data_IF_913347181475
#
_entry.id   IF_913347181475
#
_cell.length_a   1.000
_cell.length_b   1.000
_cell.length_c   1.000
_cell.angle_alpha   90.00
_cell.angle_beta   90.00
_cell.angle_gamma   90.00
#
_symmetry.space_group_name_H-M   'P 1'
#
loop_
_entity.id
_entity.type
_entity.pdbx_description
1 polymer ?
#
# COMPACT_ATOMS: atom_id res chain seq x y z
N UNK A 1 -79.09 60.50 6.24
CA UNK A 1 -78.73 60.87 7.97
C UNK A 1 -78.34 59.36 8.52
N UNK A 2 -77.18 59.23 8.98
CA UNK A 2 -76.46 60.15 9.79
C UNK A 2 -75.32 59.41 10.53
N UNK A 3 -74.01 60.01 10.91
CA UNK A 3 -72.70 59.63 11.25
C UNK A 3 -73.20 59.25 12.63
N UNK A 4 -72.10 57.90 12.78
CA UNK A 4 -70.68 58.16 14.17
C UNK A 4 -71.01 56.75 14.06
N UNK A 5 -69.51 56.25 14.05
CA UNK A 5 -68.12 56.48 13.95
C UNK A 5 -67.45 56.82 15.59
N UNK A 6 -66.54 55.74 15.42
CA UNK A 6 -65.12 55.28 16.39
C UNK A 6 -65.10 54.26 16.71
N UNK A 7 -63.77 53.00 16.93
CA UNK A 7 -62.75 53.42 16.84
C UNK A 7 -62.50 51.73 16.96
N UNK A 8 -61.08 51.12 16.12
CA UNK A 8 -59.97 51.65 15.88
C UNK A 8 -59.87 51.54 14.32
N UNK A 9 -59.19 53.06 13.84
CA UNK A 9 -58.06 53.67 13.85
C UNK A 9 -56.49 52.78 14.06
N UNK A 10 -55.63 52.72 13.24
CA UNK A 10 -55.32 53.44 12.13
C UNK A 10 -54.50 52.49 11.16
N UNK A 11 -54.11 52.25 10.15
CA UNK A 11 -53.93 52.94 8.81
C UNK A 11 -52.40 53.11 8.93
N UNK A 12 -51.54 51.80 8.11
CA UNK A 12 -50.72 52.45 7.47
C UNK A 12 -50.05 53.78 6.69
N UNK A 13 -48.49 53.69 7.81
CA UNK A 13 -47.61 54.19 6.67
C UNK A 13 -45.84 53.23 7.14
N UNK A 14 -45.69 53.33 5.85
CA UNK A 14 -43.20 53.13 5.95
C UNK A 14 -43.14 51.73 6.85
N UNK A 15 -42.57 50.95 5.77
CA UNK A 15 -41.52 49.71 6.13
C UNK A 15 -41.14 48.87 5.39
N UNK A 16 -39.95 49.43 4.43
CA UNK A 16 -38.96 48.55 4.56
C UNK A 16 -39.13 47.24 3.45
N UNK A 17 -38.79 47.53 1.60
CA UNK A 17 -39.33 46.29 1.23
C UNK A 17 -37.69 45.45 1.00
N UNK A 18 -37.26 45.14 1.90
CA UNK A 18 -35.89 44.58 2.21
C UNK A 18 -35.41 43.37 3.13
N UNK A 19 -35.84 42.40 3.18
CA UNK A 19 -35.73 41.07 3.96
C UNK A 19 -36.04 39.91 3.32
N UNK A 20 -36.54 39.70 2.38
CA UNK A 20 -36.84 37.62 1.97
C UNK A 20 -35.69 37.41 0.58
N UNK A 21 -34.78 38.62 -0.32
CA UNK A 21 -34.13 38.14 -1.05
C UNK A 21 -32.43 37.26 -0.38
N UNK A 22 -32.56 38.04 0.36
CA UNK A 22 -30.76 37.32 1.09
C UNK A 22 -30.97 36.38 1.87
N UNK A 23 -32.31 35.76 2.36
CA UNK A 23 -32.15 34.52 3.13
C UNK A 23 -32.45 33.54 1.94
N UNK A 24 -32.50 33.77 0.99
CA UNK A 24 -32.73 32.73 0.03
C UNK A 24 -31.48 32.82 -1.01
N UNK A 25 -30.47 33.57 -0.99
CA UNK A 25 -29.78 33.76 -1.94
C UNK A 25 -28.60 33.07 -0.98
N UNK A 26 -28.43 32.97 0.29
CA UNK A 26 -27.36 32.47 1.65
C UNK A 26 -27.79 30.64 1.42
N UNK A 27 -29.25 30.71 1.38
CA UNK A 27 -29.35 29.13 1.08
C UNK A 27 -28.98 28.33 -0.40
N UNK A 28 -29.13 29.19 -1.28
CA UNK A 28 -28.54 28.51 -2.32
C UNK A 28 -27.05 28.61 -2.62
N UNK A 29 -26.48 29.26 -1.59
CA UNK A 29 -24.84 29.59 -1.66
C UNK A 29 -24.17 28.45 -0.90
N UNK A 30 -25.23 28.09 0.30
CA UNK A 30 -24.76 26.98 1.36
C UNK A 30 -25.26 24.82 0.55
N UNK A 31 -26.28 25.33 -0.27
CA UNK A 31 -26.67 23.91 -1.32
C UNK A 31 -25.60 24.13 -1.97
N UNK A 32 -24.92 24.84 -2.90
CA UNK A 32 -23.84 24.51 -3.35
C UNK A 32 -22.63 24.71 -3.02
N UNK A 33 -22.19 24.90 -1.52
CA UNK A 33 -21.56 24.59 -0.93
C UNK A 33 -21.33 23.07 -0.51
N UNK A 34 -22.40 23.13 0.08
CA UNK A 34 -22.81 21.26 0.64
C UNK A 34 -22.98 20.26 -0.46
N UNK A 35 -23.22 20.46 -1.66
CA UNK A 35 -22.89 19.51 -2.65
C UNK A 35 -21.85 19.41 -3.22
N UNK A 36 -20.64 20.41 -2.94
CA UNK A 36 -18.95 20.10 -3.31
C UNK A 36 -18.65 19.01 -1.96
N UNK A 37 -19.04 18.85 -1.04
CA UNK A 37 -18.88 17.95 0.13
C UNK A 37 -20.02 16.58 -0.09
N UNK A 38 -20.34 16.52 -1.19
CA UNK A 38 -21.10 15.32 -1.03
C UNK A 38 -22.88 15.46 -0.88
N UNK A 39 -22.84 16.41 0.12
CA UNK A 39 -24.63 16.49 0.38
C UNK A 39 -25.65 16.32 -0.90
N UNK A 40 -27.20 15.76 -1.53
CA UNK A 40 -27.96 15.99 -2.14
C UNK A 40 -29.08 16.75 -1.49
N UNK A 41 -30.12 16.93 -2.55
CA UNK A 41 -31.33 17.83 -2.21
C UNK A 41 -32.46 16.44 -1.84
N UNK A 42 -33.42 16.68 -1.08
CA UNK A 42 -34.17 15.86 -1.03
C UNK A 42 -35.14 15.17 -1.56
N UNK A 43 -35.12 16.00 -2.61
CA UNK A 43 -35.36 14.57 -4.10
C UNK A 43 -34.70 13.79 -4.87
N UNK A 44 -33.29 14.01 -4.28
CA UNK A 44 -31.93 13.35 -5.09
C UNK A 44 -31.52 12.16 -4.14
N UNK A 45 -31.58 12.50 -2.99
CA UNK A 45 -31.19 11.73 -1.48
C UNK A 45 -31.59 10.30 -1.66
N UNK A 46 -30.58 9.20 -2.06
CA UNK A 46 -30.80 7.91 -1.86
C UNK A 46 -31.10 7.19 -0.29
N UNK A 47 -31.58 8.06 0.34
CA UNK A 47 -31.43 7.44 1.96
C UNK A 47 -32.47 7.23 2.60
N UNK A 48 -33.04 7.13 3.42
CA UNK A 48 -33.84 7.10 4.94
C UNK A 48 -34.48 8.68 4.87
N UNK A 49 -35.92 9.07 4.53
CA UNK A 49 -36.08 10.76 4.52
C UNK A 49 -36.17 11.15 6.39
N UNK A 50 -35.96 10.24 6.88
CA UNK A 50 -35.49 10.81 8.43
C UNK A 50 -34.38 11.30 8.64
N UNK A 51 -32.85 10.93 7.84
CA UNK A 51 -31.66 11.19 8.12
C UNK A 51 -31.13 12.00 6.71
N UNK A 52 -32.66 12.78 6.19
CA UNK A 52 -32.28 13.89 5.47
C UNK A 52 -31.82 15.28 6.50
N UNK A 53 -30.82 15.71 6.00
CA UNK A 53 -30.42 17.80 6.66
C UNK A 53 -30.51 18.21 5.88
N UNK A 54 -30.79 20.10 6.18
CA UNK A 54 -30.78 20.88 5.64
C UNK A 54 -29.13 20.95 5.00
N UNK A 55 -28.45 22.27 4.40
CA UNK A 55 -27.38 21.80 3.47
C UNK A 55 -26.47 22.84 4.62
N UNK A 56 -27.26 23.78 5.40
CA UNK A 56 -26.31 24.52 6.32
C UNK A 56 -26.30 23.84 7.40
N UNK A 57 -27.30 22.43 7.69
CA UNK A 57 -26.90 21.37 9.21
C UNK A 57 -25.95 20.56 8.72
N UNK A 58 -25.98 20.26 7.10
CA UNK A 58 -24.60 19.61 6.96
C UNK A 58 -23.52 19.83 7.13
N UNK A 59 -23.35 21.39 6.44
CA UNK A 59 -22.00 22.19 6.31
C UNK A 59 -21.55 22.30 8.06
N UNK A 60 -22.48 22.26 9.03
CA UNK A 60 -21.90 22.42 9.94
C UNK A 60 -21.80 21.46 10.68
N UNK A 61 -22.33 19.93 10.79
CA UNK A 61 -21.69 18.90 10.96
C UNK A 61 -20.52 18.33 10.01
N UNK A 62 -20.36 19.00 9.15
CA UNK A 62 -19.39 18.68 8.32
C UNK A 62 -18.17 19.27 8.73
N UNK A 63 -18.31 20.88 9.27
CA UNK A 63 -17.22 21.67 10.33
C UNK A 63 -16.97 20.95 11.21
N UNK A 64 -17.79 20.16 11.96
CA UNK A 64 -17.56 19.42 13.33
C UNK A 64 -16.63 18.57 12.92
N UNK A 65 -17.17 17.61 12.02
CA UNK A 65 -16.23 16.48 12.01
C UNK A 65 -15.02 16.90 11.56
N UNK A 66 -14.78 17.27 10.57
CA UNK A 66 -13.15 18.11 9.77
C UNK A 66 -12.55 19.07 11.04
N UNK A 67 -13.25 18.83 11.98
CA UNK A 67 -12.65 20.11 12.97
C UNK A 67 -12.04 18.90 14.11
N UNK A 68 -12.62 17.57 13.62
CA UNK A 68 -12.29 16.55 14.59
C UNK A 68 -11.28 15.86 13.63
N UNK A 69 -11.43 15.40 12.71
CA UNK A 69 -10.71 14.85 11.98
C UNK A 69 -9.27 15.12 11.75
N UNK A 70 -9.39 16.72 11.53
CA UNK A 70 -7.70 17.78 11.69
C UNK A 70 -6.96 17.72 13.00
N UNK A 71 -7.99 17.66 14.46
CA UNK A 71 -7.38 17.41 15.54
C UNK A 71 -6.87 15.90 15.58
N UNK A 72 -7.29 14.86 15.06
CA UNK A 72 -6.80 13.99 14.81
C UNK A 72 -5.60 13.15 14.22
N UNK A 73 -5.76 14.51 13.21
CA UNK A 73 -4.49 14.32 11.78
C UNK A 73 -3.54 14.62 12.27
N UNK A 74 -3.56 16.24 12.99
CA UNK A 74 -2.09 16.63 14.03
C UNK A 74 -1.42 15.95 14.92
N UNK A 75 -2.47 15.33 15.84
CA UNK A 75 -2.48 14.20 16.85
C UNK A 75 -1.50 13.09 16.38
N UNK A 76 -1.79 12.49 15.60
CA UNK A 76 -0.99 11.27 14.75
C UNK A 76 0.21 11.70 14.12
N UNK A 77 0.00 12.78 13.23
CA UNK A 77 1.68 13.72 12.68
C UNK A 77 2.18 13.80 13.89
N UNK A 78 1.90 14.68 15.40
CA UNK A 78 2.73 14.69 16.20
C UNK A 78 3.21 13.55 16.77
N UNK A 79 2.52 12.77 16.60
CA UNK A 79 2.89 11.27 17.43
C UNK A 79 3.69 10.71 16.50
N UNK A 80 3.77 10.46 15.64
CA UNK A 80 4.76 9.66 14.06
C UNK A 80 6.14 10.99 14.67
N UNK A 81 6.34 12.15 14.30
CA UNK A 81 7.45 12.77 14.60
C UNK A 81 7.70 12.43 15.53
N UNK A 82 7.51 12.29 17.04
CA UNK A 82 7.67 11.76 18.86
C UNK A 82 8.07 10.60 17.85
N UNK A 83 7.95 9.76 17.69
CA UNK A 83 8.51 8.29 17.35
C UNK A 83 9.88 8.33 16.46
N UNK A 84 9.88 9.42 15.21
CA UNK A 84 10.97 9.48 14.38
C UNK A 84 11.95 10.18 15.36
N UNK A 85 12.07 10.87 16.27
CA UNK A 85 12.74 11.84 17.26
C UNK A 85 13.05 10.43 18.19
N UNK A 86 12.41 9.33 18.90
CA UNK A 86 12.74 8.53 19.56
C UNK A 86 13.24 7.49 18.89
N UNK A 87 12.99 7.33 17.88
CA UNK A 87 13.73 6.33 17.32
C UNK A 87 15.04 6.58 16.61
N UNK A 88 15.25 8.19 16.49
CA UNK A 88 16.59 8.67 15.88
C UNK A 88 17.54 8.78 17.26
N UNK A 89 16.99 9.13 18.42
CA UNK A 89 17.87 9.39 19.94
C UNK A 89 18.26 8.25 20.17
N UNK A 90 17.92 6.83 20.02
CA UNK A 90 17.72 5.23 20.56
C UNK A 90 19.11 4.80 19.66
N UNK A 91 19.02 5.44 18.48
CA UNK A 91 20.13 4.88 17.77
C UNK A 91 21.24 5.48 17.61
N UNK A 92 21.30 6.69 18.06
CA UNK A 92 22.34 7.53 18.22
C UNK A 92 23.29 7.11 19.62
N UNK A 93 22.08 6.60 20.93
CA UNK A 93 22.47 6.12 22.30
C UNK A 93 23.07 4.84 21.65
N UNK A 94 22.81 4.03 20.85
CA UNK A 94 23.35 2.90 20.26
C UNK A 94 24.92 2.75 19.92
N UNK A 95 25.13 3.88 18.92
CA UNK A 95 26.35 4.09 18.53
C UNK A 95 27.02 4.47 19.44
N UNK A 96 26.49 5.75 20.74
CA UNK A 96 27.33 5.93 21.73
C UNK A 96 27.51 5.12 22.18
N UNK A 97 27.01 4.18 23.16
CA UNK A 97 27.06 2.79 23.68
C UNK A 97 28.02 2.07 23.25
N UNK A 98 28.34 1.32 22.12
CA UNK A 98 29.03 0.89 21.19
C UNK A 98 30.87 1.48 21.13
N UNK A 99 30.60 2.69 20.95
CA UNK A 99 32.25 3.53 20.88
C UNK A 99 32.13 3.54 22.36
N UNK A 100 32.33 3.85 23.52
CA UNK A 100 32.36 3.52 24.58
C UNK A 100 32.76 2.23 24.98
N UNK A 101 31.72 0.80 24.83
CA UNK A 101 32.53 0.33 25.18
C UNK A 101 33.62 -0.46 23.81
N UNK A 102 33.96 0.05 22.95
CA UNK A 102 34.82 -0.25 22.54
C UNK A 102 36.24 0.58 22.99
N UNK A 103 36.19 1.62 23.56
CA UNK A 103 37.34 2.26 24.00
C UNK A 103 37.55 1.92 25.35
N UNK A 104 36.77 1.19 25.98
CA UNK A 104 36.50 0.50 27.56
C UNK A 104 37.73 -0.49 27.35
N UNK A 105 37.30 -1.33 26.51
CA UNK A 105 37.69 -2.42 26.23
C UNK A 105 38.85 -2.60 25.77
N UNK A 106 39.62 -1.41 24.70
CA UNK A 106 40.77 -0.93 24.46
C UNK A 106 41.32 -0.62 25.73
N UNK A 107 41.09 0.36 26.35
CA UNK A 107 42.14 0.54 27.86
C UNK A 107 41.89 -0.24 28.56
N UNK A 108 40.97 -1.52 28.56
CA UNK A 108 41.30 -2.32 29.34
C UNK A 108 42.40 -3.39 28.99
N UNK A 109 42.46 -3.74 27.81
CA UNK A 109 43.29 -4.75 26.80
C UNK A 109 44.63 -4.43 26.69
N UNK A 110 44.70 -2.62 26.91
CA UNK A 110 46.12 -2.29 26.94
C UNK A 110 46.59 -1.99 28.33
N UNK A 111 45.45 -2.13 28.97
CA UNK A 111 46.08 -2.22 30.78
C UNK A 111 46.53 -3.73 30.94
N UNK A 112 45.65 -4.60 30.75
CA UNK A 112 46.50 -6.14 31.06
C UNK A 112 47.62 -6.09 29.72
N UNK A 113 47.83 -5.92 28.77
CA UNK A 113 48.79 -5.83 27.97
C UNK A 113 50.21 -5.10 28.85
N UNK A 114 49.76 -4.45 29.19
CA UNK A 114 51.45 -3.58 30.07
C UNK A 114 51.67 -4.22 31.31
N UNK A 115 50.44 -4.72 32.23
CA UNK A 115 50.37 -5.40 33.34
C UNK A 115 51.46 -6.48 33.35
N UNK A 116 51.10 -7.01 32.38
CA UNK A 116 51.70 -8.59 31.88
C UNK A 116 53.34 -8.66 31.42
N UNK A 117 53.55 -6.79 30.53
CA UNK A 117 54.66 -6.79 30.11
C UNK A 117 55.62 -6.51 30.91
N UNK A 118 55.22 -5.63 32.62
CA UNK A 118 55.73 -5.51 33.83
C UNK A 118 56.15 -6.07 34.34
N UNK A 119 55.09 -7.37 34.35
CA UNK A 119 55.50 -9.10 34.87
C UNK A 119 56.54 -9.46 34.62
N UNK A 120 56.53 -9.77 33.10
CA UNK A 120 57.49 -10.29 32.38
C UNK A 120 59.14 -9.11 32.85
N UNK A 121 59.16 -7.96 32.91
CA UNK A 121 60.62 -7.25 33.59
C UNK A 121 60.66 -8.05 34.51
N UNK A 122 60.10 -7.88 35.51
CA UNK A 122 60.24 -8.23 36.69
C UNK A 122 60.45 -9.89 37.00
N UNK A 123 60.20 -10.76 36.31
CA UNK A 123 60.54 -12.30 36.20
C UNK A 123 62.05 -12.64 35.52
N UNK A 124 62.19 -11.09 34.27
CA UNK A 124 63.59 -11.51 34.44
C UNK A 124 64.39 -11.25 35.15
N UNK A 125 64.08 -9.90 35.70
CA UNK A 125 64.93 -8.92 37.13
C UNK A 125 65.43 -10.13 37.74
N UNK A 126 64.32 -11.33 38.77
CA UNK A 126 64.68 -12.34 39.64
C UNK A 126 64.93 -13.39 38.72
N UNK A 127 65.34 -13.42 37.63
CA UNK A 127 65.57 -14.60 37.44
C UNK A 127 65.07 -16.11 36.58
N UNK A 128 63.27 -15.85 37.09
CA UNK A 128 62.66 -16.61 36.51
C UNK A 128 62.27 -16.97 35.68
N UNK A 129 62.83 -17.86 35.23
CA UNK A 129 63.18 -18.26 33.43
C UNK A 129 61.32 -19.12 32.88
N UNK A 130 61.00 -20.20 34.36
CA UNK A 130 59.87 -20.21 34.04
C UNK A 130 58.28 -19.68 34.06
N UNK A 131 58.18 -18.13 34.72
CA UNK A 131 57.39 -17.30 34.95
C UNK A 131 57.30 -16.43 33.85
N UNK A 132 59.08 -16.19 33.02
CA UNK A 132 58.82 -15.65 32.25
C UNK A 132 58.26 -16.24 30.73
N UNK A 133 58.33 -17.96 30.84
CA UNK A 133 57.80 -18.61 29.60
C UNK A 133 55.70 -18.48 29.75
N UNK A 134 55.40 -18.70 31.17
CA UNK A 134 53.86 -18.55 31.12
C UNK A 134 53.57 -17.37 30.92
N UNK A 135 54.38 -15.94 31.26
CA UNK A 135 53.74 -14.87 31.26
C UNK A 135 54.14 -14.15 29.34
N UNK A 136 54.66 -14.97 28.36
CA UNK A 136 54.97 -14.66 27.71
C UNK A 136 53.40 -15.85 26.59
N UNK A 137 53.33 -16.94 26.95
CA UNK A 137 52.33 -17.78 26.45
C UNK A 137 51.23 -16.90 26.62
N UNK A 138 51.27 -16.35 28.14
CA UNK A 138 49.80 -15.62 28.60
C UNK A 138 49.45 -14.38 27.43
N UNK A 139 50.67 -13.71 26.98
CA UNK A 139 51.02 -12.38 26.21
C UNK A 139 50.38 -12.88 25.06
N UNK A 140 50.75 -14.22 24.13
CA UNK A 140 50.33 -14.73 22.76
C UNK A 140 48.83 -15.28 23.10
N UNK A 141 48.02 -15.52 23.98
CA UNK A 141 47.24 -16.02 24.25
C UNK A 141 45.93 -14.30 23.92
N UNK A 142 46.18 -13.62 24.99
CA UNK A 142 45.76 -12.18 24.83
C UNK A 142 45.79 -11.78 23.37
N UNK A 143 46.63 -11.77 22.10
CA UNK A 143 47.30 -11.40 21.21
C UNK A 143 47.30 -9.94 20.81
N UNK A 144 47.17 -9.46 19.68
CA UNK A 144 47.32 -8.40 19.07
C UNK A 144 46.50 -7.07 19.14
N UNK A 145 45.52 -7.48 19.21
CA UNK A 145 44.14 -6.48 19.25
C UNK A 145 42.95 -7.12 19.69
N UNK A 146 42.02 -5.76 20.62
CA UNK A 146 41.08 -6.14 21.09
C UNK A 146 40.18 -6.92 20.43
N UNK A 147 39.27 -7.45 21.48
CA UNK A 147 37.84 -8.37 20.76
C UNK A 147 37.42 -7.66 19.84
N UNK A 148 36.97 -7.81 18.89
CA UNK A 148 36.26 -7.12 18.16
C UNK A 148 34.84 -7.30 18.43
N UNK A 149 34.11 -6.36 19.25
CA UNK A 149 32.48 -6.60 19.36
C UNK A 149 31.44 -7.01 18.12
N UNK A 150 30.82 -7.78 17.87
CA UNK A 150 30.65 -7.88 16.18
C UNK A 150 28.96 -6.51 16.82
N UNK A 151 29.23 -4.96 16.60
CA UNK A 151 28.08 -4.48 16.82
C UNK A 151 27.45 -4.55 15.29
N UNK A 152 26.15 -5.28 15.75
CA UNK A 152 25.34 -5.62 14.24
C UNK A 152 24.49 -4.62 14.45
N UNK A 153 24.64 -2.85 13.99
CA UNK A 153 23.94 -2.13 14.09
C UNK A 153 22.71 -2.59 13.06
N UNK A 154 21.50 -2.80 13.07
CA UNK A 154 20.36 -3.00 11.97
C UNK A 154 20.43 -1.67 11.78
N UNK A 155 20.93 -1.98 10.38
CA UNK A 155 20.92 -1.07 9.15
C UNK A 155 19.67 -0.53 8.94
N UNK A 156 18.99 0.84 8.79
CA UNK A 156 17.75 1.06 8.59
C UNK A 156 17.95 0.60 7.00
N UNK A 157 17.22 -0.12 6.67
CA UNK A 157 16.73 -0.50 5.46
C UNK A 157 17.90 -1.73 4.89
N UNK A 158 17.13 -2.40 4.92
CA UNK A 158 17.48 -3.93 4.06
C UNK A 158 16.02 -3.69 3.96
N UNK A 159 15.52 -2.97 2.72
CA UNK A 159 14.45 -3.13 2.14
C UNK A 159 14.51 -4.56 2.38
N UNK A 160 13.00 -5.09 2.82
CA UNK A 160 13.02 -6.85 3.12
C UNK A 160 12.82 -7.24 1.45
N UNK A 161 13.98 -8.14 0.99
CA UNK A 161 13.64 -8.69 -0.39
C UNK A 161 12.24 -9.10 -0.59
N UNK A 162 11.32 -8.19 -1.64
CA UNK A 162 10.00 -8.68 -1.87
C UNK A 162 9.76 -9.81 -1.70
N UNK A 163 8.55 -10.31 -0.85
CA UNK A 163 8.67 -11.59 -1.19
C UNK A 163 8.18 -12.24 -2.44
N UNK A 164 8.87 -13.49 -2.63
CA UNK A 164 8.46 -13.95 -3.71
C UNK A 164 7.11 -14.27 -4.19
N UNK A 165 6.80 -14.29 -3.41
CA UNK A 165 4.75 -14.58 -3.27
C UNK A 165 4.13 -13.31 -3.73
N UNK A 166 4.51 -12.01 -3.42
CA UNK A 166 4.29 -10.80 -3.98
C UNK A 166 4.79 -10.24 -5.06
N UNK A 167 6.41 -10.86 -5.62
CA UNK A 167 6.93 -10.35 -6.61
C UNK A 167 6.00 -11.32 -8.04
N UNK A 168 5.47 -12.36 -7.74
CA UNK A 168 4.54 -13.24 -8.43
C UNK A 168 3.30 -12.86 -8.60
N UNK A 169 2.94 -12.41 -7.64
CA UNK A 169 1.32 -11.85 -7.69
C UNK A 169 1.12 -10.59 -8.69
N UNK A 170 2.62 -9.18 -8.35
CA UNK A 170 2.73 -8.11 -8.81
C UNK A 170 3.21 -8.86 -10.48
N UNK A 171 3.36 -9.65 -11.07
CA UNK A 171 3.87 -10.43 -12.48
C UNK A 171 2.21 -10.74 -13.27
N UNK A 172 1.65 -11.54 -12.44
CA UNK A 172 0.46 -11.85 -12.72
C UNK A 172 -0.91 -10.52 -12.80
N UNK A 173 -0.30 -9.42 -12.02
CA UNK A 173 -1.25 -8.47 -12.33
C UNK A 173 -0.53 -7.38 -12.80
N UNK A 174 -0.63 -6.90 -13.70
CA UNK A 174 -0.17 -6.11 -14.43
C UNK A 174 -1.02 -4.70 -13.70
N UNK A 175 -1.83 -4.30 -13.79
CA UNK A 175 -2.84 -3.49 -13.72
C UNK A 175 -2.54 -2.95 -12.11
N UNK A 176 -1.96 -3.68 -11.49
CA UNK A 176 -1.00 -3.29 -10.04
C UNK A 176 -0.08 -2.27 -10.38
N UNK A 177 1.15 -2.55 -11.20
CA UNK A 177 1.96 -1.81 -11.62
C UNK A 177 1.10 -0.48 -12.53
N UNK A 178 0.77 -0.95 -13.55
CA UNK A 178 0.34 0.25 -14.71
C UNK A 178 -0.84 1.07 -14.42
N UNK A 179 -1.54 0.84 -13.23
CA UNK A 179 -2.35 1.90 -12.58
C UNK A 179 -2.45 2.06 -11.25
N UNK A 180 -1.61 3.45 -11.65
CA UNK A 180 -1.43 3.85 -10.00
C UNK A 180 -2.90 4.30 -9.11
N UNK A 181 -3.67 4.37 -9.63
CA UNK A 181 -5.30 4.14 -9.35
C UNK A 181 -5.82 3.06 -8.75
N UNK A 182 -5.70 2.30 -9.43
CA UNK A 182 -6.02 0.81 -8.68
C UNK A 182 -4.87 0.39 -7.60
N UNK A 183 -3.76 0.71 -7.94
CA UNK A 183 -2.56 0.55 -6.77
C UNK A 183 -2.90 0.99 -5.28
N UNK A 184 -3.28 2.72 -5.40
CA UNK A 184 -3.28 2.78 -4.58
C UNK A 184 -4.70 2.67 -3.51
N UNK A 185 -6.04 2.39 -4.46
CA UNK A 185 -7.49 1.37 -4.29
C UNK A 185 -6.79 -0.01 -3.32
N UNK A 186 -6.15 -0.56 -4.62
CA UNK A 186 -5.52 -2.03 -3.82
C UNK A 186 -4.74 -1.94 -2.09
N UNK A 187 -4.01 -0.89 -2.14
CA UNK A 187 -3.60 -0.87 -0.66
C UNK A 187 -4.38 -0.49 0.20
N UNK A 188 -5.56 0.29 -0.21
CA UNK A 188 -6.72 1.12 0.85
C UNK A 188 -7.70 -0.71 1.34
N UNK A 189 -7.79 -1.27 0.32
CA UNK A 189 -8.36 -2.64 0.89
C UNK A 189 -7.65 -3.62 1.50
N UNK A 190 -6.18 -3.26 1.36
CA UNK A 190 -5.36 -4.55 2.01
C UNK A 190 -5.41 -3.88 3.43
N UNK A 191 -5.52 -2.65 3.79
CA UNK A 191 -5.99 -2.32 5.35
C UNK A 191 -6.83 -3.00 5.66
N UNK A 192 -8.21 -3.07 4.88
CA UNK A 192 -9.32 -3.29 5.56
C UNK A 192 -9.43 -4.57 5.26
N UNK A 193 -8.85 -5.54 4.44
CA UNK A 193 -8.89 -6.97 4.82
C UNK A 193 -7.63 -7.50 5.96
N UNK A 194 -6.80 -6.65 6.06
CA UNK A 194 -5.77 -6.91 7.32
C UNK A 194 -7.12 -6.86 9.03
N UNK A 195 -7.45 -6.07 8.87
CA UNK A 195 -8.18 -5.41 9.94
C UNK A 195 -9.46 -6.53 10.03
N UNK A 196 -10.25 -7.15 8.89
CA UNK A 196 -10.87 -8.07 9.24
C UNK A 196 -10.83 -9.36 9.13
N UNK A 197 -9.62 -9.89 8.42
CA UNK A 197 -8.71 -11.20 8.87
C UNK A 197 -7.66 -11.23 8.79
N UNK A 198 -6.99 -10.96 9.85
CA UNK A 198 -5.82 -10.80 10.59
C UNK A 198 -4.78 -11.97 10.61
N UNK A 199 -5.29 -13.47 10.05
CA UNK A 199 -4.97 -14.28 10.04
C UNK A 199 -4.85 -14.62 8.46
N UNK A 200 -5.28 -13.92 7.77
CA UNK A 200 -4.63 -14.11 6.37
C UNK A 200 -3.59 -13.67 5.63
N UNK A 201 -2.64 -14.13 5.18
CA UNK A 201 -0.99 -13.97 5.05
C UNK A 201 -0.86 -14.63 3.45
N UNK A 202 0.02 -13.72 2.58
CA UNK A 202 0.98 -14.77 1.65
C UNK A 202 -0.39 -14.40 0.86
N UNK A 203 -0.71 -15.37 0.11
CA UNK A 203 -1.23 -15.18 -1.49
C UNK A 203 -2.97 -15.20 -1.31
N UNK A 204 -3.43 -16.14 -0.29
CA UNK A 204 -4.64 -15.87 0.09
C UNK A 204 -5.06 -14.49 0.42
N UNK A 205 -4.03 -13.68 0.75
CA UNK A 205 -4.64 -12.41 1.28
C UNK A 205 -4.47 -11.11 -0.10
N UNK A 206 -3.59 -11.38 -0.59
CA UNK A 206 -3.31 -10.63 -2.08
C UNK A 206 -4.54 -10.87 -3.32
N UNK A 207 -5.13 -12.19 -2.84
CA UNK A 207 -6.05 -12.85 -4.13
C UNK A 207 -7.26 -11.95 -3.30
N UNK A 208 -7.41 -12.11 -1.93
CA UNK A 208 -8.96 -11.27 -1.45
C UNK A 208 -8.85 -9.71 -1.47
N UNK A 209 -7.67 -9.41 -1.75
CA UNK A 209 -7.90 -8.06 -1.84
C UNK A 209 -7.82 -7.27 -3.66
N UNK A 210 -7.36 -8.28 -4.58
CA UNK A 210 -7.46 -8.81 -6.06
C UNK A 210 -9.05 -8.48 -5.80
N UNK A 211 -9.53 -9.44 -4.96
CA UNK A 211 -11.34 -9.79 -5.55
C UNK A 211 -12.06 -8.57 -5.45
N UNK A 212 -11.91 -7.74 -4.14
CA UNK A 212 -12.57 -6.64 -3.96
C UNK A 212 -12.19 -5.02 -5.01
N UNK A 213 -11.22 -5.03 -5.05
CA UNK A 213 -10.54 -4.40 -6.30
C UNK A 213 -11.44 -4.98 -7.77
N UNK A 214 -11.91 -5.85 -7.93
CA UNK A 214 -12.53 -6.46 -9.20
C UNK A 214 -13.71 -6.33 -9.22
N UNK A 215 -14.62 -6.20 -7.37
CA UNK A 215 -15.89 -6.04 -7.57
C UNK A 215 -16.16 -5.02 -7.53
N UNK A 216 -15.49 -3.86 -7.42
CA UNK A 216 -15.75 -2.46 -7.27
C UNK A 216 -15.49 -1.83 -8.27
N UNK A 217 -14.38 -2.29 -9.19
CA UNK A 217 -14.01 -2.14 -10.46
C UNK A 217 -14.05 -2.37 -11.66
N UNK A 218 -14.84 -2.88 -11.77
CA UNK A 218 -15.55 -4.37 -12.66
C UNK A 218 -14.41 -3.49 -14.19
N UNK A 219 -14.93 -2.33 -14.33
CA UNK A 219 -15.03 -1.65 -15.38
C UNK A 219 -13.59 -1.78 -15.98
N UNK A 220 -12.31 -1.74 -15.80
CA UNK A 220 -10.89 -1.60 -15.39
C UNK A 220 -10.58 -3.07 -15.60
N UNK A 221 -11.49 -4.11 -15.36
CA UNK A 221 -10.80 -5.49 -15.96
C UNK A 221 -11.71 -6.13 -16.28
N UNK A 222 -12.54 -5.40 -17.28
CA UNK A 222 -13.43 -5.82 -18.97
C UNK A 222 -12.54 -5.18 -19.64
N UNK A 223 -12.09 -6.63 -20.74
CA UNK A 223 -11.61 -6.29 -22.17
C UNK A 223 -12.52 -5.16 -23.16
N UNK A 224 -12.05 -4.31 -23.75
CA UNK A 224 -12.87 -3.13 -24.42
C UNK A 224 -13.87 -3.78 -25.17
N UNK A 225 -13.36 -5.35 -25.92
CA UNK A 225 -14.39 -5.94 -26.50
C UNK A 225 -15.42 -6.41 -26.32
N UNK A 226 -16.10 -5.79 -24.87
CA UNK A 226 -17.50 -6.55 -24.63
C UNK A 226 -18.61 -5.66 -24.16
N UNK A 227 -17.61 -3.97 -24.85
CA UNK A 227 -18.56 -3.02 -24.57
C UNK A 227 -19.41 -2.33 -25.64
N UNK A 228 -19.25 -3.40 -26.67
CA UNK A 228 -19.99 -2.90 -27.96
C UNK A 228 -21.57 -3.29 -27.66
N UNK A 229 -22.70 -2.30 -27.67
CA UNK A 229 -24.25 -2.72 -27.63
C UNK A 229 -23.92 -3.28 -28.60
N UNK A 230 -25.45 -5.14 -28.28
CA UNK A 230 -25.17 -5.15 -29.90
C UNK A 230 -26.19 -4.95 -30.86
N UNK A 231 -25.68 -3.82 -31.59
CA UNK A 231 -26.46 -3.69 -32.39
C UNK A 231 -27.30 -4.98 -33.18
N UNK A 232 -28.79 -4.44 -33.41
CA UNK A 232 -30.02 -5.33 -34.50
C UNK A 232 -29.32 -4.89 -36.14
N UNK A 233 -29.16 -5.80 -36.61
CA UNK A 233 -29.22 -6.18 -37.65
C UNK A 233 -28.26 -5.61 -38.81
N UNK A 234 -27.26 -5.86 -39.52
CA UNK A 234 -27.47 -5.95 -40.80
C UNK A 234 -26.04 -6.65 -41.48
N UNK A 235 -26.22 -7.76 -42.23
CA UNK A 235 -25.09 -8.60 -43.24
C UNK A 235 -25.00 -7.11 -44.02
N UNK A 236 -23.34 -7.42 -43.99
CA UNK A 236 -22.50 -7.55 -45.57
C UNK A 236 -21.32 -7.63 -45.45
N UNK A 237 -20.31 -8.21 -46.38
CA UNK A 237 -19.23 -8.97 -46.05
C UNK A 237 -17.94 -8.01 -46.53
N UNK A 238 -16.73 -7.93 -46.13
CA UNK A 238 -15.69 -7.89 -46.58
C UNK A 238 -14.30 -8.16 -45.75
N UNK A 239 -13.88 -9.25 -45.68
CA UNK A 239 -12.28 -9.79 -45.34
C UNK A 239 -10.98 -8.35 -45.33
N UNK A 240 -10.24 -8.53 -44.61
CA UNK A 240 -9.26 -8.75 -43.83
C UNK A 240 -8.13 -8.62 -43.08
N UNK A 241 -7.04 -8.60 -42.30
CA UNK A 241 -6.81 -9.94 -41.69
C UNK A 241 -6.20 -9.56 -40.24
N UNK A 242 -6.72 -10.21 -39.35
CA UNK A 242 -5.15 -10.56 -38.32
C UNK A 242 -5.35 -11.98 -38.11
N UNK A 243 -3.69 -12.59 -37.60
CA UNK A 243 -3.53 -13.61 -37.58
C UNK A 243 -4.37 -14.43 -37.06
N UNK A 244 -4.14 -15.66 -37.71
CA UNK A 244 -5.06 -17.07 -36.90
C UNK A 244 -3.91 -17.67 -36.67
N UNK A 245 -4.22 -18.41 -34.84
CA UNK A 245 -3.59 -19.76 -35.04
C UNK A 245 -4.21 -20.43 -35.41
N UNK A 246 -2.54 -21.48 -35.91
CA UNK A 246 -2.41 -22.43 -36.48
C UNK A 246 -2.99 -23.96 -36.11
N UNK A 247 -3.95 -24.63 -36.88
CA UNK A 247 -4.76 -25.91 -36.36
C UNK A 247 -4.69 -27.10 -37.17
N UNK A 248 -5.00 -28.38 -36.91
CA UNK A 248 -5.07 -29.24 -37.56
C UNK A 248 -5.13 -28.58 -39.11
N UNK A 249 -5.80 -28.26 -39.56
CA UNK A 249 -5.94 -27.60 -41.48
C UNK A 249 -4.75 -27.69 -41.81
N UNK A 250 -3.71 -26.60 -41.14
CA UNK A 250 -2.13 -26.06 -41.67
C UNK A 250 -1.15 -26.99 -41.24
N UNK A 251 -0.91 -28.53 -41.04
CA UNK A 251 -0.42 -29.26 -40.79
C UNK A 251 -0.05 -29.89 -42.26
N UNK A 252 0.54 -30.19 -42.83
CA UNK A 252 1.31 -30.63 -44.23
C UNK A 252 0.41 -31.92 -44.69
N UNK A 253 -0.07 -32.52 -45.40
CA UNK A 253 -0.89 -33.58 -45.49
C UNK A 253 -0.36 -35.27 -45.19
N UNK A 254 1.30 -35.15 -44.96
CA UNK A 254 1.91 -36.06 -44.60
C UNK A 254 1.70 -36.06 -43.14
N UNK A 255 1.73 -35.35 -42.63
CA UNK A 255 1.95 -34.32 -40.69
C UNK A 255 0.47 -35.13 -40.48
N UNK A 256 -0.61 -34.77 -41.23
CA UNK A 256 -2.08 -34.93 -40.76
C UNK A 256 -2.61 -36.45 -40.95
N UNK A 257 -1.74 -37.51 -41.71
CA UNK A 257 -2.14 -38.86 -41.49
C UNK A 257 -1.18 -39.63 -40.57
N UNK A 258 0.06 -38.98 -39.77
CA UNK A 258 0.93 -39.62 -39.08
C UNK A 258 0.36 -38.98 -37.60
N UNK A 259 -0.46 -37.78 -37.50
CA UNK A 259 -1.72 -37.06 -36.32
C UNK A 259 -2.61 -38.48 -36.07
N UNK A 260 -3.45 -38.79 -37.35
CA UNK A 260 -4.55 -39.57 -37.19
C UNK A 260 -4.17 -40.82 -36.88
N UNK A 261 -3.14 -41.41 -37.55
CA UNK A 261 -2.11 -42.84 -37.28
C UNK A 261 -1.53 -43.21 -35.55
N UNK A 262 -1.55 -41.40 -34.72
CA UNK A 262 -0.65 -41.33 -33.65
C UNK A 262 -1.79 -41.68 -32.85
N UNK A 263 -3.34 -40.77 -32.83
CA UNK A 263 -4.27 -40.67 -31.89
C UNK A 263 -5.05 -42.07 -32.05
N UNK A 264 -5.32 -43.00 -33.29
CA UNK A 264 -5.86 -44.17 -33.84
C UNK A 264 -4.74 -45.40 -32.66
N UNK A 265 -3.82 -44.99 -32.54
CA UNK A 265 -2.87 -45.78 -31.52
C UNK A 265 -2.58 -45.51 -30.26
N UNK A 266 -3.55 -44.09 -29.51
CA UNK A 266 -3.53 -43.95 -28.61
C UNK A 266 -1.69 -43.33 -28.18
N UNK A 267 -1.18 -43.09 -28.85
CA UNK A 267 0.00 -42.86 -28.56
C UNK A 267 0.41 -41.11 -27.76
N UNK A 268 -0.86 -40.09 -28.30
CA UNK A 268 -1.03 -38.99 -28.48
C UNK A 268 -2.32 -38.71 -27.65
N UNK A 269 -2.81 -37.94 -26.39
CA UNK A 269 -4.19 -37.45 -25.73
C UNK A 269 -4.86 -37.19 -26.93
N UNK A 270 -4.83 -36.08 -27.92
CA UNK A 270 -5.59 -35.37 -29.04
C UNK A 270 -5.25 -35.54 -30.45
N UNK A 271 -5.46 -34.78 -31.57
CA UNK A 271 -5.28 -34.05 -32.65
C UNK A 271 -4.38 -32.69 -32.50
N UNK A 272 -5.10 -31.88 -31.38
CA UNK A 272 -4.65 -30.40 -30.89
C UNK A 272 -3.43 -30.62 -29.99
N UNK A 273 -2.66 -31.76 -29.35
CA UNK A 273 -1.76 -31.95 -28.60
C UNK A 273 -0.69 -31.99 -29.73
N UNK A 274 -1.04 -33.02 -30.95
CA UNK A 274 -0.16 -32.67 -31.80
C UNK A 274 0.39 -31.74 -32.97
N UNK A 275 -0.38 -31.16 -32.90
CA UNK A 275 -0.36 -29.63 -33.81
C UNK A 275 0.20 -28.45 -33.10
N UNK A 276 0.27 -28.72 -31.49
CA UNK A 276 0.64 -27.59 -31.18
C UNK A 276 2.31 -28.27 -30.67
N UNK A 277 2.98 -29.40 -30.60
CA UNK A 277 3.92 -30.10 -30.75
C UNK A 277 4.59 -29.76 -31.75
N UNK A 278 4.01 -30.13 -33.41
CA UNK A 278 4.46 -30.02 -34.67
C UNK A 278 5.01 -28.73 -35.25
N UNK A 279 4.17 -27.32 -34.07
CA UNK A 279 4.32 -26.08 -34.84
C UNK A 279 5.10 -25.55 -33.87
N UNK A 280 5.17 -25.78 -32.90
CA UNK A 280 6.34 -25.26 -31.30
C UNK A 280 5.17 -24.16 -30.83
N UNK A 281 5.61 -23.73 -29.15
CA UNK A 281 4.82 -23.08 -28.97
C UNK A 281 6.00 -21.43 -28.90
N UNK A 282 6.19 -21.27 -30.20
CA UNK A 282 6.18 -19.63 -30.70
C UNK A 282 5.85 -19.84 -31.97
N UNK A 283 4.70 -19.53 -32.54
CA UNK A 283 4.34 -20.14 -34.05
C UNK A 283 3.03 -19.40 -34.16
#
# INVERSE_FOLDING_TARGET
MGYMLKRYLEETTDGDPGGGGAADEVALAEEKEARVFGWRPAEEFDGPPERWKSAGEFLAEGKRINGFLRKDLDKLRNELTKRDQTLAELQSTIVQFAEFHRETEARAYDRAKKELQDARRDALRNNDGDMVVEIEDRLNALGDAPPKLPINIPSPSTTPEPDPTWIAWVNENSWFKDNTKLRAISNGYADIVRAESPNLVGRPFLDEVKRRVQEDFPEHFQSPARRQPTAVGSSDDSRGPSGSRKTYADLPAEAKQACDKFVKQKLIPSREAYVRDYFGDAA
#
